data_IF_650527521643
#
_entry.id   IF_650527521643
#
_cell.length_a   1.000
_cell.length_b   1.000
_cell.length_c   1.000
_cell.angle_alpha   90.00
_cell.angle_beta   90.00
_cell.angle_gamma   90.00
#
_symmetry.space_group_name_H-M   'P 1'
#
loop_
_entity.id
_entity.type
_entity.pdbx_description
1 polymer ?
#
# COMPACT_ATOMS: atom_id res chain seq x y z
N UNK A 1 -3.24 -31.47 1.89
CA UNK A 1 -2.27 -29.89 2.37
C UNK A 1 -3.14 -29.67 3.22
N UNK A 2 -2.66 -30.00 4.46
CA UNK A 2 -3.78 -29.30 5.87
C UNK A 2 -3.00 -27.72 5.87
N UNK A 3 -3.64 -26.75 5.10
CA UNK A 3 -2.92 -25.32 5.46
C UNK A 3 -3.25 -24.84 6.73
N UNK A 4 -2.20 -24.48 7.11
CA UNK A 4 -1.70 -24.32 8.52
C UNK A 4 -2.71 -22.82 8.79
N UNK A 5 -3.24 -22.69 10.01
CA UNK A 5 -4.13 -21.66 10.11
C UNK A 5 -3.34 -19.84 9.89
N UNK A 6 -2.29 -19.92 10.42
CA UNK A 6 -1.07 -19.05 9.84
C UNK A 6 -1.22 -18.46 8.73
N UNK A 7 -1.49 -19.44 7.57
CA UNK A 7 -1.01 -19.35 5.66
C UNK A 7 -2.43 -18.85 5.61
N UNK A 8 -3.55 -19.05 6.40
CA UNK A 8 -4.99 -18.55 5.61
C UNK A 8 -4.55 -17.22 6.58
N UNK A 9 -4.13 -16.51 7.67
CA UNK A 9 -4.28 -15.24 7.66
C UNK A 9 -3.06 -14.21 6.72
N UNK A 10 -2.14 -14.71 6.81
CA UNK A 10 -1.17 -14.23 5.59
C UNK A 10 -1.62 -13.97 4.61
N UNK A 11 -2.59 -14.74 3.72
CA UNK A 11 -3.55 -15.20 2.70
C UNK A 11 -4.19 -13.58 2.60
N UNK A 12 -5.12 -13.59 3.99
CA UNK A 12 -5.97 -12.47 4.06
C UNK A 12 -5.32 -11.09 4.42
N UNK A 13 -4.06 -11.31 4.94
CA UNK A 13 -3.52 -10.25 5.10
C UNK A 13 -2.69 -9.38 4.13
N UNK A 14 -2.00 -10.50 3.14
CA UNK A 14 -1.71 -9.70 1.44
C UNK A 14 -2.89 -9.25 0.67
N UNK A 15 -4.16 -9.78 0.77
CA UNK A 15 -5.29 -9.40 -0.03
C UNK A 15 -5.76 -7.81 0.14
N UNK A 16 -5.72 -7.75 2.05
CA UNK A 16 -6.31 -6.25 2.86
C UNK A 16 -5.30 -5.49 2.11
N UNK A 17 -3.92 -5.62 2.49
CA UNK A 17 -2.58 -4.80 1.92
C UNK A 17 -3.00 -4.67 0.61
N UNK A 18 -3.15 -5.24 -0.95
CA UNK A 18 -3.51 -5.49 -1.84
C UNK A 18 -4.71 -4.04 -1.82
N UNK A 19 -5.37 -4.48 -1.61
CA UNK A 19 -6.82 -3.80 -1.67
C UNK A 19 -6.33 -2.29 -1.33
N UNK A 20 -5.88 -2.23 0.07
CA UNK A 20 -5.70 -1.08 0.55
C UNK A 20 -4.50 -0.20 -0.91
N UNK A 21 -3.99 -0.54 -1.07
CA UNK A 21 -3.30 -0.10 -2.03
C UNK A 21 -3.67 0.52 -3.30
N UNK A 22 -4.72 -0.39 -4.01
CA UNK A 22 -5.64 -0.10 -4.87
C UNK A 22 -6.28 1.07 -4.52
N UNK A 23 -6.83 1.21 -3.39
CA UNK A 23 -8.11 2.31 -2.94
C UNK A 23 -6.84 3.84 -2.82
N UNK A 24 -5.43 3.62 -2.48
CA UNK A 24 -4.59 4.05 -2.32
C UNK A 24 -4.32 5.68 -3.51
N UNK A 25 -4.08 4.38 -4.35
CA UNK A 25 -4.29 4.62 -5.92
C UNK A 25 -5.05 5.28 -6.80
N UNK A 26 -6.45 4.63 -6.37
CA UNK A 26 -7.28 5.77 -6.67
C UNK A 26 -7.58 7.49 -6.22
N UNK A 27 -7.24 7.27 -4.65
CA UNK A 27 -6.77 8.58 -4.49
C UNK A 27 -5.99 9.33 -4.90
N UNK A 28 -5.04 9.12 -5.13
CA UNK A 28 -4.32 9.66 -5.85
C UNK A 28 -4.63 10.49 -7.07
N UNK A 29 -4.80 9.55 -7.87
CA UNK A 29 -5.72 9.75 -9.21
C UNK A 29 -6.36 10.72 -9.25
N UNK A 30 -7.70 10.87 -8.15
CA UNK A 30 -8.47 11.51 -7.85
C UNK A 30 -7.73 12.87 -7.58
N UNK A 31 -6.55 12.74 -6.67
CA UNK A 31 -6.06 13.98 -6.00
C UNK A 31 -5.63 14.77 -7.57
N UNK A 32 -4.86 14.33 -8.23
CA UNK A 32 -4.37 14.71 -9.36
C UNK A 32 -4.91 15.34 -10.19
N UNK A 33 -6.33 14.89 -10.30
CA UNK A 33 -7.34 15.29 -11.50
C UNK A 33 -8.05 16.40 -10.92
N UNK A 34 -8.00 16.23 -9.70
CA UNK A 34 -8.83 17.61 -8.96
C UNK A 34 -7.87 18.91 -8.92
N UNK A 35 -6.43 18.68 -8.90
CA UNK A 35 -5.51 19.65 -8.88
C UNK A 35 -5.39 20.47 -10.68
N UNK A 36 -5.39 19.82 -11.64
CA UNK A 36 -5.55 19.88 -12.49
C UNK A 36 -6.55 20.76 -12.75
N UNK A 37 -7.70 20.45 -12.52
CA UNK A 37 -8.96 21.34 -12.12
C UNK A 37 -8.53 22.86 -11.86
N UNK A 38 -8.21 22.83 -10.88
CA UNK A 38 -8.01 23.97 -10.04
C UNK A 38 -6.99 24.73 -10.96
N UNK A 39 -5.73 24.52 -11.53
CA UNK A 39 -5.32 24.98 -12.29
C UNK A 39 -5.70 25.30 -13.82
N UNK A 40 -6.46 24.58 -14.59
CA UNK A 40 -7.50 24.67 -15.53
C UNK A 40 -8.06 26.13 -15.79
N UNK A 41 -8.61 26.33 -14.14
CA UNK A 41 -9.59 26.85 -13.93
C UNK A 41 -8.93 28.30 -13.53
N UNK A 42 -7.38 28.14 -12.55
CA UNK A 42 -7.26 29.49 -12.57
C UNK A 42 -6.69 30.27 -14.03
N UNK A 43 -5.96 28.90 -15.18
CA UNK A 43 -5.79 29.75 -16.00
C UNK A 43 -6.79 30.40 -16.97
N UNK A 44 -8.15 29.92 -17.26
CA UNK A 44 -9.08 30.64 -17.91
C UNK A 44 -9.59 31.71 -17.29
N UNK A 45 -9.81 32.09 -15.82
CA UNK A 45 -10.09 33.00 -15.05
C UNK A 45 -8.98 34.12 -15.25
N UNK A 46 -7.47 33.88 -15.36
CA UNK A 46 -6.29 34.72 -16.14
C UNK A 46 -6.58 35.71 -17.52
N UNK A 47 -6.87 34.23 -18.29
CA UNK A 47 -7.56 34.83 -19.81
C UNK A 47 -8.35 35.57 -19.86
N UNK A 48 -9.76 35.11 -19.00
CA UNK A 48 -10.69 36.10 -19.22
C UNK A 48 -10.71 37.34 -18.61
N UNK A 49 -9.73 37.63 -17.39
CA UNK A 49 -9.24 38.91 -16.83
C UNK A 49 -9.00 40.04 -17.96
N UNK A 50 -7.48 39.38 -18.62
CA UNK A 50 -7.06 39.54 -19.90
C UNK A 50 -8.08 40.59 -20.72
N UNK A 51 -8.60 39.63 -21.47
CA UNK A 51 -9.95 40.01 -21.95
C UNK A 51 -11.31 40.77 -21.56
N UNK A 52 -10.88 41.40 -20.38
CA UNK A 52 -11.91 42.54 -19.94
C UNK A 52 -10.66 43.48 -19.69
N UNK A 53 -9.82 43.19 -19.39
CA UNK A 53 -8.64 44.53 -19.75
C UNK A 53 -8.36 45.46 -20.99
N UNK A 54 -8.37 44.70 -21.86
CA UNK A 54 -8.44 44.66 -23.28
C UNK A 54 -9.84 45.87 -23.98
N UNK A 55 -10.49 45.03 -23.21
CA UNK A 55 -12.46 45.52 -23.47
C UNK A 55 -12.17 46.90 -23.05
N UNK A 56 -12.09 47.08 -21.65
CA UNK A 56 -12.31 47.87 -21.07
C UNK A 56 -11.07 49.29 -21.87
N UNK A 57 -9.94 49.04 -22.09
CA UNK A 57 -9.12 49.80 -23.24
C UNK A 57 -9.66 50.10 -24.42
N UNK A 58 -10.40 49.25 -25.19
CA UNK A 58 -11.18 49.54 -26.02
C UNK A 58 -12.39 50.00 -26.37
N UNK A 59 -12.94 50.66 -24.98
CA UNK A 59 -14.23 50.65 -25.12
C UNK A 59 -15.37 49.78 -24.83
N UNK A 60 -15.82 49.23 -23.72
CA UNK A 60 -16.93 48.23 -23.52
C UNK A 60 -17.94 49.19 -23.30
N UNK A 61 -19.16 48.28 -23.40
CA UNK A 61 -20.73 48.70 -23.16
C UNK A 61 -21.04 48.30 -21.61
N UNK A 62 -21.57 48.92 -21.04
CA UNK A 62 -21.60 48.20 -19.47
C UNK A 62 -22.58 47.35 -20.05
N UNK A 63 -23.38 46.91 -20.51
CA UNK A 63 -23.76 45.37 -20.65
C UNK A 63 -23.03 44.33 -20.73
N UNK A 64 -21.97 44.56 -21.84
CA UNK A 64 -21.28 43.48 -21.60
C UNK A 64 -20.01 43.49 -20.46
N UNK A 65 -19.66 44.89 -20.02
CA UNK A 65 -18.92 44.83 -18.97
C UNK A 65 -19.28 43.83 -17.56
N UNK A 66 -20.65 44.05 -17.22
CA UNK A 66 -21.88 43.58 -16.24
C UNK A 66 -21.43 41.73 -16.79
N UNK A 67 -21.54 41.54 -17.99
CA UNK A 67 -21.54 39.83 -18.10
C UNK A 67 -20.06 39.21 -17.95
N UNK A 68 -19.24 39.95 -18.59
CA UNK A 68 -17.72 39.38 -17.80
C UNK A 68 -17.36 39.50 -16.46
N UNK A 69 -17.86 40.56 -15.88
CA UNK A 69 -17.77 40.82 -14.09
C UNK A 69 -18.66 39.61 -13.46
N UNK A 70 -19.65 38.62 -14.03
CA UNK A 70 -20.73 38.20 -13.80
C UNK A 70 -19.93 36.60 -13.79
N UNK A 71 -19.39 36.49 -15.19
CA UNK A 71 -18.76 34.98 -15.48
C UNK A 71 -17.13 35.32 -14.38
N UNK A 72 -16.47 36.02 -14.32
CA UNK A 72 -15.08 35.86 -13.40
C UNK A 72 -15.50 35.93 -11.90
N UNK A 73 -16.82 36.48 -11.32
CA UNK A 73 -17.30 35.90 -10.15
C UNK A 73 -18.33 34.35 -9.84
N UNK A 74 -18.27 33.89 -11.29
CA UNK A 74 -18.61 32.58 -11.03
C UNK A 74 -17.62 31.41 -11.30
N UNK A 75 -16.29 32.34 -11.72
CA UNK A 75 -14.92 31.09 -11.82
C UNK A 75 -14.71 31.31 -10.59
N UNK A 76 -14.47 32.25 -9.83
CA UNK A 76 -13.77 32.63 -8.84
C UNK A 76 -14.69 31.53 -7.68
N UNK A 77 -16.04 31.59 -7.59
CA UNK A 77 -16.60 30.57 -6.85
C UNK A 77 -16.19 29.03 -7.25
N UNK A 78 -16.26 28.83 -8.63
CA UNK A 78 -16.11 27.44 -8.77
C UNK A 78 -14.55 27.35 -8.49
N UNK A 79 -13.46 28.27 -8.38
CA UNK A 79 -12.11 27.71 -7.81
C UNK A 79 -12.10 27.46 -6.28
N UNK A 80 -12.77 28.84 -5.96
CA UNK A 80 -12.78 28.15 -4.01
C UNK A 80 -12.88 26.76 -3.92
N UNK A 81 -14.08 26.37 -4.96
CA UNK A 81 -14.82 24.75 -4.43
C UNK A 81 -13.79 23.80 -4.58
N UNK A 82 -13.48 23.98 -5.69
CA UNK A 82 -12.32 22.64 -6.21
C UNK A 82 -10.88 22.93 -5.40
N UNK A 83 -11.00 24.49 -4.94
CA UNK A 83 -9.61 24.12 -3.74
C UNK A 83 -9.91 23.40 -2.74
N UNK A 84 -11.14 23.74 -2.27
CA UNK A 84 -11.62 23.16 -1.41
C UNK A 84 -11.84 20.98 -1.21
N UNK A 85 -12.07 20.98 -2.59
CA UNK A 85 -12.12 19.73 -3.22
C UNK A 85 -10.72 19.16 -2.87
N UNK A 86 -9.87 19.77 -3.44
CA UNK A 86 -8.54 19.00 -3.39
C UNK A 86 -7.80 18.98 -2.21
N UNK A 87 -8.26 20.09 -1.05
CA UNK A 87 -8.01 19.64 0.47
C UNK A 87 -9.10 18.51 1.02
N UNK A 88 -9.99 18.14 0.65
CA UNK A 88 -10.68 17.55 1.45
C UNK A 88 -10.10 15.87 0.23
N UNK A 89 -9.34 16.10 -0.97
CA UNK A 89 -8.86 14.72 -1.61
C UNK A 89 -7.50 14.73 -1.14
N UNK A 90 -6.93 15.06 -0.64
CA UNK A 90 -5.45 15.35 0.40
C UNK A 90 -5.48 14.35 1.54
N UNK A 91 -6.88 15.15 2.48
CA UNK A 91 -7.19 14.23 3.64
C UNK A 91 -7.27 12.69 3.16
N UNK A 92 -8.00 12.63 2.12
CA UNK A 92 -8.56 10.80 1.95
C UNK A 92 -7.52 10.41 1.18
N UNK A 93 -5.83 10.76 0.60
CA UNK A 93 -5.13 10.41 0.41
C UNK A 93 -3.74 9.89 1.37
N UNK A 94 -3.88 11.00 2.32
CA UNK A 94 -3.45 10.42 3.79
C UNK A 94 -3.91 9.67 4.77
N UNK A 95 -5.45 9.69 4.70
CA UNK A 95 -5.96 8.25 5.19
C UNK A 95 -6.03 6.77 4.61
N UNK A 96 -5.91 6.79 3.47
CA UNK A 96 -5.60 5.74 2.50
C UNK A 96 -4.15 4.78 2.43
N UNK A 97 -3.39 6.38 2.54
CA UNK A 97 -1.75 5.82 2.90
C UNK A 97 -1.67 5.38 4.37
N UNK A 98 -2.30 5.96 5.29
CA UNK A 98 -1.73 5.71 6.90
C UNK A 98 -2.74 4.07 6.34
N UNK A 99 -3.80 3.70 6.21
CA UNK A 99 -4.47 2.39 6.49
C UNK A 99 -3.91 1.21 5.70
N UNK A 100 -3.26 1.70 4.39
CA UNK A 100 -2.49 0.76 3.92
C UNK A 100 -0.91 0.53 4.78
N UNK A 101 -0.23 1.41 5.37
CA UNK A 101 1.11 1.26 6.49
C UNK A 101 0.67 -0.20 7.70
N UNK A 102 -0.74 0.24 8.11
CA UNK A 102 -1.57 -0.46 9.20
C UNK A 102 -1.17 -2.09 8.74
N UNK A 103 -1.97 -2.03 7.20
CA UNK A 103 -2.16 -3.54 6.88
C UNK A 103 -1.03 -4.12 6.26
N UNK A 104 -0.17 -3.32 5.60
CA UNK A 104 1.52 -3.57 5.91
C UNK A 104 2.29 -4.33 6.81
N UNK A 105 2.10 -3.29 8.01
CA UNK A 105 2.45 -4.04 9.18
C UNK A 105 1.90 -5.03 9.67
N UNK A 106 1.01 -5.38 9.90
CA UNK A 106 -0.22 -6.64 9.85
C UNK A 106 0.71 -7.64 9.30
N UNK A 107 0.96 -7.68 8.05
CA UNK A 107 1.27 -8.60 7.03
C UNK A 107 2.66 -9.27 7.34
N UNK A 108 3.65 -7.82 7.81
CA UNK A 108 4.74 -8.17 8.18
C UNK A 108 4.81 -9.10 9.44
N UNK A 109 3.92 -8.19 10.54
CA UNK A 109 4.12 -9.25 12.04
C UNK A 109 3.62 -10.62 11.66
N UNK A 110 2.90 -11.20 10.57
CA UNK A 110 2.37 -12.69 10.53
C UNK A 110 3.53 -13.12 9.67
N UNK A 111 4.29 -12.46 9.06
CA UNK A 111 5.64 -13.35 7.88
C UNK A 111 6.40 -13.54 9.25
N UNK A 112 6.56 -12.52 9.70
CA UNK A 112 7.84 -12.89 10.97
C UNK A 112 7.27 -14.01 11.87
N UNK A 113 6.31 -13.97 12.51
CA UNK A 113 5.70 -15.24 12.94
C UNK A 113 6.23 -16.90 12.47
N UNK A 114 5.54 -16.66 11.20
CA UNK A 114 5.71 -17.77 10.16
C UNK A 114 6.86 -18.18 10.26
N UNK A 115 8.04 -17.37 9.83
CA UNK A 115 9.43 -17.47 10.02
C UNK A 115 10.08 -18.28 10.89
N UNK A 116 9.50 -17.47 12.20
CA UNK A 116 10.03 -18.27 13.73
C UNK A 116 9.28 -19.56 13.66
N UNK A 117 8.10 -19.81 13.44
CA UNK A 117 7.55 -21.32 13.76
C UNK A 117 8.09 -22.30 12.51
N UNK A 118 8.84 -21.90 11.48
CA UNK A 118 9.03 -22.44 10.33
C UNK A 118 10.88 -22.94 11.10
N UNK A 119 11.70 -21.86 11.74
CA UNK A 119 13.12 -22.03 12.24
C UNK A 119 12.86 -22.99 13.76
N UNK A 120 11.63 -23.43 14.29
CA UNK A 120 11.46 -23.78 15.23
C UNK A 120 11.36 -25.30 14.74
N UNK A 121 10.30 -25.27 13.45
CA UNK A 121 10.32 -27.39 12.83
C UNK A 121 11.44 -27.49 12.83
N UNK A 122 12.43 -26.85 12.01
CA UNK A 122 13.38 -27.02 11.52
C UNK A 122 14.26 -27.55 12.43
N UNK A 123 14.84 -27.20 13.10
CA UNK A 123 15.40 -27.08 15.01
C UNK A 123 14.67 -28.75 15.10
N UNK A 124 13.12 -28.99 15.41
CA UNK A 124 13.31 -30.06 15.99
C UNK A 124 13.61 -31.52 15.17
N UNK A 125 13.02 -30.91 13.56
CA UNK A 125 13.05 -32.02 12.78
C UNK A 125 15.14 -32.47 12.94
N UNK A 126 15.95 -31.16 12.59
CA UNK A 126 17.65 -31.64 13.01
C UNK A 126 17.62 -32.57 14.15
N UNK A 127 17.28 -32.23 15.27
CA UNK A 127 17.60 -32.85 16.78
C UNK A 127 16.87 -34.63 16.34
N UNK A 128 15.30 -34.92 15.84
CA UNK A 128 15.47 -36.14 15.34
C UNK A 128 16.31 -36.64 14.81
N UNK A 129 16.58 -36.12 13.38
CA UNK A 129 17.30 -36.79 12.27
C UNK A 129 18.58 -37.24 13.57
N UNK A 130 19.65 -35.98 13.99
CA UNK A 130 20.33 -36.40 14.70
C UNK A 130 20.11 -37.95 15.45
N UNK A 131 19.38 -37.59 16.44
CA UNK A 131 18.96 -39.30 17.37
C UNK A 131 18.84 -40.39 16.63
N UNK A 132 18.51 -39.99 15.42
CA UNK A 132 17.85 -41.39 14.52
C UNK A 132 19.54 -41.92 14.06
N UNK A 133 20.30 -40.90 13.67
CA UNK A 133 21.90 -41.22 13.01
C UNK A 133 22.60 -41.90 14.23
N UNK A 134 22.68 -41.27 15.37
CA UNK A 134 23.41 -41.82 16.83
C UNK A 134 22.99 -43.24 16.76
N UNK A 135 21.45 -43.55 16.79
CA UNK A 135 20.58 -45.05 17.44
C UNK A 135 21.35 -45.81 16.27
N UNK A 136 21.43 -45.39 14.90
CA UNK A 136 21.53 -46.25 13.92
C UNK A 136 23.13 -46.81 13.91
N UNK A 137 24.28 -45.40 14.21
CA UNK A 137 25.47 -45.61 14.04
C UNK A 137 25.74 -46.52 15.41
N UNK A 138 25.22 -46.33 16.83
CA UNK A 138 25.68 -47.26 17.96
C UNK A 138 25.06 -48.63 17.57
N UNK A 139 23.81 -49.23 16.81
CA UNK A 139 23.20 -50.45 16.67
C UNK A 139 24.06 -51.04 15.80
N UNK A 140 24.76 -50.15 14.61
CA UNK A 140 25.84 -50.71 13.59
C UNK A 140 26.68 -50.86 14.13
N UNK A 141 27.59 -50.50 15.21
CA UNK A 141 28.78 -51.16 16.53
C UNK A 141 28.92 -51.96 17.00
N UNK A 142 27.08 -51.84 17.35
CA UNK A 142 27.12 -53.11 18.39
C UNK A 142 27.02 -54.51 17.62
N UNK A 143 26.52 -53.96 16.55
CA UNK A 143 26.53 -55.68 15.53
C UNK A 143 28.02 -56.04 14.99
N UNK A 144 28.89 -54.60 14.96
CA UNK A 144 30.13 -55.50 14.24
C UNK A 144 30.86 -56.23 15.76
N UNK A 145 30.70 -55.39 17.07
CA UNK A 145 31.35 -56.26 18.56
C UNK A 145 30.85 -57.28 18.21
N UNK A 146 29.42 -57.92 17.90
CA UNK A 146 29.25 -58.89 18.04
C UNK A 146 29.31 -60.11 17.73
N UNK A 147 29.75 -59.63 15.81
CA UNK A 147 30.57 -60.45 14.90
C UNK A 147 31.87 -60.58 14.93
N UNK A 148 33.03 -59.94 15.96
CA UNK A 148 34.07 -60.54 16.22
C UNK A 148 34.30 -61.46 17.26
N UNK A 149 34.57 -63.04 17.06
CA UNK A 149 34.94 -64.09 17.15
C UNK A 149 35.82 -64.20 17.83
N UNK A 150 36.64 -62.84 18.63
CA UNK A 150 38.00 -63.52 19.16
C UNK A 150 38.19 -63.11 20.52
N UNK A 151 36.89 -63.20 21.54
CA UNK A 151 37.22 -63.20 22.98
C UNK A 151 36.78 -64.52 23.60
N UNK A 152 37.55 -65.34 23.32
CA UNK A 152 37.89 -66.57 23.86
C UNK A 152 39.08 -66.97 24.36
N UNK A 153 39.88 -66.81 25.41
CA UNK A 153 41.13 -67.05 25.97
C UNK A 153 42.32 -66.40 25.72
#
# INVERSE_FOLDING_TARGET
MQQQPLDILIGLARESRDNAGQTLASERRSQQQTKEQVDTLGRYRLEYAQRLQQAMHDGIDPATMHNYQQFLASLDAAIVRAKKALEEQQQRVMASQHHWQQEQSKLSSYDTLASRRQMQARQHENRRELRSSDESTAISLARRRASDPNDTY
#
